data_IF_424338792718
#
_entry.id   IF_424338792718
#
_cell.length_a   1.000
_cell.length_b   1.000
_cell.length_c   1.000
_cell.angle_alpha   90.00
_cell.angle_beta   90.00
_cell.angle_gamma   90.00
#
_symmetry.space_group_name_H-M   'P 1'
#
loop_
_entity.id
_entity.type
_entity.pdbx_description
1 polymer ?
#
# COMPACT_ATOMS: atom_id res chain seq x y z
N UNK A 1 -8.17 20.92 -55.22
CA UNK A 1 -8.82 22.71 -55.49
C UNK A 1 -9.84 22.30 -54.64
N UNK A 2 -9.99 23.15 -53.74
CA UNK A 2 -9.21 24.83 -52.99
C UNK A 2 -9.15 24.94 -51.64
N UNK A 3 -8.02 24.86 -51.00
CA UNK A 3 -7.68 26.19 -50.93
C UNK A 3 -7.52 26.52 -49.10
N UNK A 4 -6.49 26.20 -48.48
CA UNK A 4 -6.36 26.87 -46.87
C UNK A 4 -6.52 28.29 -46.93
N UNK A 5 -6.70 28.79 -45.99
CA UNK A 5 -6.27 29.98 -45.28
C UNK A 5 -5.78 29.87 -44.11
N UNK A 6 -4.32 30.19 -43.91
CA UNK A 6 -3.64 29.81 -42.64
C UNK A 6 -3.70 31.73 -42.12
N UNK A 7 -4.40 32.09 -41.52
CA UNK A 7 -4.66 33.43 -40.90
C UNK A 7 -4.33 32.91 -39.50
N UNK A 8 -3.60 33.86 -38.97
CA UNK A 8 -2.40 33.91 -37.72
C UNK A 8 -3.81 34.47 -36.36
N UNK A 9 -3.23 33.94 -34.77
CA UNK A 9 -3.04 35.12 -33.96
C UNK A 9 -4.79 34.75 -33.77
N UNK A 10 -5.16 34.00 -32.37
CA UNK A 10 -5.81 34.22 -31.11
C UNK A 10 -4.74 33.86 -30.18
N UNK A 11 -4.23 34.39 -29.44
CA UNK A 11 -3.41 33.84 -28.09
C UNK A 11 -4.96 33.83 -27.25
N UNK A 12 -4.52 32.43 -26.73
CA UNK A 12 -5.52 31.87 -25.77
C UNK A 12 -5.22 30.86 -24.79
N UNK A 13 -5.00 31.35 -23.67
CA UNK A 13 -4.46 30.32 -22.43
C UNK A 13 -5.73 29.62 -22.58
N UNK A 14 -5.57 28.06 -22.80
CA UNK A 14 -5.88 26.88 -22.47
C UNK A 14 -4.96 26.74 -20.96
N UNK A 15 -6.02 27.37 -20.32
CA UNK A 15 -5.77 26.57 -18.82
C UNK A 15 -5.62 25.09 -18.43
N UNK A 16 -4.88 24.90 -17.56
CA UNK A 16 -5.61 23.54 -16.30
C UNK A 16 -4.74 22.29 -17.38
N UNK A 17 -3.33 22.20 -17.06
CA UNK A 17 -2.74 21.96 -15.45
C UNK A 17 -2.86 20.37 -15.60
N UNK A 18 -1.81 19.46 -15.83
CA UNK A 18 -1.35 18.50 -15.13
C UNK A 18 -1.93 18.53 -13.01
N UNK A 19 -3.37 18.10 -13.36
CA UNK A 19 -3.88 17.94 -12.24
C UNK A 19 -4.12 16.39 -11.42
N UNK A 20 -3.68 15.43 -11.87
CA UNK A 20 -3.57 14.44 -10.96
C UNK A 20 -3.11 15.01 -9.64
N UNK A 21 -3.93 15.52 -8.88
CA UNK A 21 -4.03 15.60 -7.50
C UNK A 21 -5.53 15.97 -6.74
N UNK A 22 -6.05 15.59 -5.35
CA UNK A 22 -6.24 14.18 -5.02
C UNK A 22 -7.67 14.63 -3.92
N UNK A 23 -8.81 13.82 -4.19
CA UNK A 23 -9.69 13.89 -3.43
C UNK A 23 -11.45 13.09 -3.77
N UNK A 24 -10.94 11.52 -3.20
CA UNK A 24 -11.86 11.27 -2.44
C UNK A 24 -11.19 9.80 -2.27
N UNK A 25 -10.48 9.96 -1.08
CA UNK A 25 -9.65 8.74 -0.08
C UNK A 25 -10.31 8.73 1.60
N UNK A 26 -10.87 9.49 1.81
CA UNK A 26 -11.62 9.38 3.00
C UNK A 26 -11.90 7.66 3.79
N UNK A 27 -11.51 6.98 3.19
CA UNK A 27 -11.50 5.30 3.43
C UNK A 27 -10.12 4.64 3.06
N UNK A 28 -9.67 5.49 1.95
CA UNK A 28 -8.27 4.59 1.79
C UNK A 28 -7.29 4.51 3.30
N UNK A 29 -7.29 3.34 3.76
CA UNK A 29 -6.05 2.75 4.71
C UNK A 29 -4.79 3.29 3.76
N UNK A 30 -4.41 4.72 4.34
CA UNK A 30 -3.14 5.23 3.67
C UNK A 30 -2.12 4.29 4.04
N UNK A 31 -1.66 4.11 2.13
CA UNK A 31 -0.52 2.65 2.33
C UNK A 31 0.52 3.15 3.21
N UNK A 32 0.92 2.99 4.26
CA UNK A 32 2.39 3.57 4.25
C UNK A 32 3.42 3.32 3.85
N UNK A 33 4.14 5.25 3.21
CA UNK A 33 5.32 4.98 2.32
C UNK A 33 6.79 4.35 3.09
N UNK A 34 7.09 3.09 2.30
CA UNK A 34 7.74 2.85 2.85
C UNK A 34 8.03 1.04 1.87
N UNK A 35 9.39 0.76 1.74
CA UNK A 35 9.83 -0.51 1.12
C UNK A 35 8.97 -1.48 2.20
N UNK A 36 8.19 -2.40 1.66
CA UNK A 36 8.39 -3.45 2.24
C UNK A 36 9.07 -4.59 2.02
N UNK A 37 9.85 -4.89 3.24
CA UNK A 37 10.88 -6.23 3.24
C UNK A 37 10.64 -7.29 3.56
N UNK A 38 8.78 -7.81 3.84
CA UNK A 38 8.41 -8.49 4.39
C UNK A 38 7.85 -9.37 3.39
N UNK A 39 7.34 -10.62 3.74
CA UNK A 39 6.88 -12.02 3.12
C UNK A 39 5.55 -11.53 2.97
N UNK A 40 4.71 -10.70 3.70
CA UNK A 40 3.19 -10.49 4.15
C UNK A 40 3.28 -9.02 3.87
N UNK A 41 1.88 -8.61 3.31
CA UNK A 41 1.88 -7.14 3.22
C UNK A 41 0.59 -7.05 3.71
N UNK A 42 -0.24 -7.94 4.60
CA UNK A 42 -1.16 -7.66 5.27
C UNK A 42 -0.46 -8.07 6.79
N UNK A 43 -0.81 -7.46 7.70
CA UNK A 43 -0.47 -8.09 8.71
C UNK A 43 -1.23 -8.95 9.09
N UNK A 44 -0.37 -9.93 10.04
CA UNK A 44 0.03 -11.28 10.33
C UNK A 44 -0.94 -11.50 11.73
N UNK A 45 -1.43 -10.54 12.23
CA UNK A 45 -2.48 -10.80 13.22
C UNK A 45 -4.04 -10.20 13.11
N UNK A 46 -4.11 -9.01 12.13
CA UNK A 46 -5.48 -8.83 11.86
C UNK A 46 -5.72 -8.90 10.46
N UNK A 47 -5.22 -9.15 9.43
CA UNK A 47 -5.49 -9.45 8.30
C UNK A 47 -6.05 -8.41 7.47
N UNK A 48 -6.72 -7.46 8.04
CA UNK A 48 -8.13 -6.38 7.24
C UNK A 48 -6.79 -5.01 7.19
N UNK A 49 -5.63 -5.04 8.19
CA UNK A 49 -4.93 -3.80 7.42
C UNK A 49 -3.54 -4.30 6.92
N UNK A 50 -3.14 -3.21 6.42
CA UNK A 50 -1.54 -3.07 5.64
C UNK A 50 -0.54 -3.49 6.61
N UNK A 51 0.41 -3.99 6.38
CA UNK A 51 1.99 -3.73 6.85
C UNK A 51 2.19 -2.70 7.20
N UNK A 52 3.06 -2.90 8.21
CA UNK A 52 3.61 -1.00 8.36
C UNK A 52 5.49 -1.45 8.08
N UNK A 53 5.97 -1.12 7.46
CA UNK A 53 7.69 -1.23 6.82
C UNK A 53 8.39 -1.55 8.09
N UNK A 54 7.92 -0.33 9.69
CA UNK A 54 8.89 -0.03 10.31
C UNK A 54 8.65 -0.95 11.39
N UNK A 55 7.15 -2.07 11.26
CA UNK A 55 6.82 -2.88 12.37
C UNK A 55 7.09 -4.07 12.05
N UNK A 56 8.35 -4.43 11.86
CA UNK A 56 8.64 -5.84 11.01
C UNK A 56 9.24 -6.92 12.52
N UNK A 57 8.82 -8.49 12.08
CA UNK A 57 9.37 -9.57 13.19
C UNK A 57 9.61 -10.12 12.27
N UNK A 58 10.70 -11.20 12.71
CA UNK A 58 11.82 -12.33 12.48
C UNK A 58 11.49 -13.64 13.03
N UNK A 59 10.27 -14.69 11.79
CA UNK A 59 10.06 -15.47 12.41
C UNK A 59 10.59 -16.85 11.59
N UNK A 60 11.07 -17.87 11.89
CA UNK A 60 11.45 -18.87 11.04
C UNK A 60 12.56 -18.67 9.86
N UNK A 61 13.50 -17.68 10.40
CA UNK A 61 14.63 -17.07 9.13
C UNK A 61 13.49 -16.18 7.99
N UNK A 62 12.47 -16.06 7.83
CA UNK A 62 11.04 -14.77 7.92
C UNK A 62 10.94 -13.46 7.66
N UNK A 63 10.48 -12.29 7.01
CA UNK A 63 10.29 -11.44 8.22
C UNK A 63 8.76 -11.19 7.12
N UNK A 64 8.25 -10.88 9.07
CA UNK A 64 6.84 -10.84 8.87
C UNK A 64 6.17 -9.26 9.64
N UNK A 65 5.53 -8.72 8.49
CA UNK A 65 5.09 -7.39 8.71
C UNK A 65 3.77 -7.30 9.40
N UNK A 66 3.63 -6.41 10.87
CA UNK A 66 2.83 -6.40 11.54
C UNK A 66 1.93 -4.73 11.31
N UNK A 67 0.57 -4.05 11.53
CA UNK A 67 0.15 -3.59 10.80
C UNK A 67 0.59 -1.94 12.24
N UNK A 68 0.74 -2.14 13.47
CA UNK A 68 1.20 -1.95 14.49
C UNK A 68 2.19 -2.17 15.69
N UNK A 69 2.79 -1.41 16.30
CA UNK A 69 3.79 -1.90 17.20
C UNK A 69 2.85 -2.60 18.15
N UNK A 70 2.19 -1.79 18.76
CA UNK A 70 1.19 -2.65 19.96
C UNK A 70 0.25 -4.76 19.31
N UNK A 71 1.41 -4.88 17.76
CA UNK A 71 0.82 -6.40 17.65
C UNK A 71 2.03 -7.40 18.03
N UNK A 72 3.06 -6.58 17.87
CA UNK A 72 4.73 -7.18 18.76
C UNK A 72 4.01 -8.16 20.00
N UNK A 73 3.97 -7.57 21.11
CA UNK A 73 3.72 -8.37 22.02
C UNK A 73 2.37 -9.56 21.84
N UNK A 74 1.52 -9.16 21.19
CA UNK A 74 0.76 -10.08 20.45
C UNK A 74 1.01 -11.42 19.91
N UNK A 75 2.18 -11.05 18.88
CA UNK A 75 2.65 -12.24 18.25
C UNK A 75 3.63 -12.87 19.21
N UNK A 76 4.22 -11.96 19.78
CA UNK A 76 5.55 -13.23 20.74
C UNK A 76 4.81 -14.00 21.72
N UNK A 77 3.30 -13.50 22.11
CA UNK A 77 2.51 -14.70 23.06
C UNK A 77 1.78 -15.59 22.35
N UNK A 78 1.83 -15.85 20.94
CA UNK A 78 1.62 -16.20 20.17
C UNK A 78 2.33 -18.18 20.12
N UNK A 79 1.67 -19.14 20.14
CA UNK A 79 2.32 -20.06 19.78
C UNK A 79 2.85 -20.32 18.47
N UNK A 80 3.68 -21.12 18.37
CA UNK A 80 4.43 -21.47 17.06
C UNK A 80 3.97 -21.64 15.90
N UNK A 81 2.68 -22.69 16.35
CA UNK A 81 1.49 -22.97 15.47
C UNK A 81 0.43 -21.92 14.94
N UNK A 82 0.45 -21.29 16.03
CA UNK A 82 -0.78 -19.80 15.64
C UNK A 82 0.49 -18.84 14.52
N UNK A 83 1.60 -18.09 14.98
CA UNK A 83 2.51 -17.55 14.17
C UNK A 83 2.39 -18.44 12.34
N UNK A 84 2.54 -19.35 12.55
CA UNK A 84 2.61 -20.16 11.12
C UNK A 84 1.33 -20.11 10.42
N UNK A 85 0.09 -19.97 10.90
CA UNK A 85 -1.22 -19.90 10.60
C UNK A 85 -1.42 -18.09 9.83
N UNK A 86 -1.24 -17.99 10.89
CA UNK A 86 -1.25 -16.13 11.22
C UNK A 86 -0.38 -15.41 9.62
N UNK A 87 1.00 -16.03 9.54
CA UNK A 87 1.96 -15.68 8.50
C UNK A 87 1.08 -16.33 7.23
N UNK A 88 0.76 -17.62 7.18
CA UNK A 88 0.12 -18.27 6.13
C UNK A 88 -0.68 -17.66 5.85
N UNK A 89 -1.72 -17.46 6.58
CA UNK A 89 -3.31 -16.69 6.07
C UNK A 89 -2.81 -14.79 5.19
N UNK A 90 -1.50 -14.48 5.90
CA UNK A 90 -1.07 -13.01 5.53
C UNK A 90 -0.40 -13.48 4.23
N UNK A 91 0.25 -14.47 3.86
CA UNK A 91 1.19 -14.68 2.68
C UNK A 91 0.15 -15.22 1.84
N UNK A 92 -1.57 -16.13 1.90
CA UNK A 92 -2.35 -16.52 1.16
C UNK A 92 -3.31 -15.19 0.67
N UNK A 93 -3.39 -14.06 1.24
CA UNK A 93 -4.05 -12.74 0.89
C UNK A 93 -3.72 -12.08 -0.36
N UNK A 94 -2.60 -12.03 -0.62
CA UNK A 94 -1.98 -11.57 -1.72
C UNK A 94 -1.26 -10.06 -1.24
N UNK A 95 -0.98 -9.84 -3.12
CA UNK A 95 -0.94 -7.81 -2.72
C UNK A 95 -1.76 -7.47 -1.91
N UNK A 96 -1.14 -5.87 -1.47
CA UNK A 96 -1.90 -5.12 -1.48
C UNK A 96 -3.35 -4.68 -2.90
N UNK A 97 -4.07 -4.93 -2.63
CA UNK A 97 -4.90 -3.61 -3.71
C UNK A 97 -5.06 -2.70 -3.37
N UNK A 98 -4.28 -1.75 -4.58
CA UNK A 98 -4.58 -0.41 -4.50
C UNK A 98 -6.32 0.18 -4.31
#
# INVERSE_FOLDING_TARGET
MTARPALLLALGLFVAACQSAPENESMCLKRKPGTIVTVNQYCAMVLADPVDPNVVVEWKGQKVGLCCEGCIPKWEKLTDTEKDAALAAAVAKGPIQD
#
